data_IF_891297560446
#
_entry.id   IF_891297560446
#
_cell.length_a   1.000
_cell.length_b   1.000
_cell.length_c   1.000
_cell.angle_alpha   90.00
_cell.angle_beta   90.00
_cell.angle_gamma   90.00
#
_symmetry.space_group_name_H-M   'P 1'
#
loop_
_entity.id
_entity.type
_entity.pdbx_description
1 polymer ?
#
# COMPACT_ATOMS: atom_id res chain seq x y z
N UNK A 1 -22.28 -10.31 0.63
CA UNK A 1 -20.94 -9.64 1.04
C UNK A 1 -20.41 -9.98 2.27
N UNK A 2 -19.55 -10.15 2.41
CA UNK A 2 -18.64 -10.78 3.43
C UNK A 2 -18.24 -9.32 4.48
N UNK A 3 -18.74 -8.86 6.01
CA UNK A 3 -18.64 -7.54 6.33
C UNK A 3 -17.01 -7.84 6.64
N UNK A 4 -16.31 -8.89 7.17
CA UNK A 4 -14.86 -9.34 7.29
C UNK A 4 -13.98 -9.05 6.65
N UNK A 5 -13.07 -7.86 6.63
CA UNK A 5 -11.82 -8.09 5.65
C UNK A 5 -11.38 -9.37 5.73
N UNK A 6 -10.96 -10.00 4.70
CA UNK A 6 -9.71 -11.10 4.97
C UNK A 6 -8.48 -10.55 5.08
N UNK A 7 -7.93 -10.47 6.04
CA UNK A 7 -6.64 -10.06 5.86
C UNK A 7 -5.28 -10.84 5.46
N UNK A 8 -5.71 -12.03 5.09
CA UNK A 8 -4.30 -12.92 4.43
C UNK A 8 -4.56 -12.62 3.10
N UNK A 9 -5.88 -12.56 2.48
CA UNK A 9 -6.21 -12.12 1.26
C UNK A 9 -5.67 -10.42 1.07
N UNK A 10 -5.67 -9.67 1.61
CA UNK A 10 -4.97 -8.58 1.50
C UNK A 10 -3.86 -8.57 1.73
N UNK A 11 -3.09 -9.19 2.43
CA UNK A 11 -1.50 -8.71 1.99
C UNK A 11 -0.84 -10.00 1.04
N UNK A 12 -1.59 -11.24 0.64
CA UNK A 12 -0.91 -11.54 -0.11
C UNK A 12 -2.02 -11.84 -2.01
N UNK A 13 -2.21 -10.91 -2.25
CA UNK A 13 -3.21 -11.25 -3.40
C UNK A 13 -2.99 -9.77 -3.87
N UNK A 14 -3.16 -9.44 -4.87
CA UNK A 14 -3.19 -8.49 -5.82
C UNK A 14 -4.44 -7.90 -6.65
N UNK A 15 -4.88 -8.78 -6.67
CA UNK A 15 -6.22 -9.09 -7.51
C UNK A 15 -7.35 -8.12 -6.54
N UNK A 16 -8.49 -7.42 -6.78
CA UNK A 16 -9.91 -6.75 -6.40
C UNK A 16 -9.43 -5.54 -5.96
N UNK A 17 -10.44 -4.68 -5.38
CA UNK A 17 -10.26 -3.58 -4.46
C UNK A 17 -10.60 -3.38 -3.19
N UNK A 18 -9.71 -2.69 -2.70
CA UNK A 18 -9.72 -2.17 -1.00
C UNK A 18 -10.10 -0.85 -0.77
N UNK A 19 -11.06 -0.66 0.49
CA UNK A 19 -11.71 0.61 0.53
C UNK A 19 -10.25 1.65 1.33
N UNK A 20 -10.81 2.79 1.68
CA UNK A 20 -9.94 3.31 2.34
C UNK A 20 -9.39 3.53 3.78
N UNK A 21 -10.20 2.96 4.21
CA UNK A 21 -9.55 2.39 6.03
C UNK A 21 -9.06 1.04 5.95
N UNK A 22 -9.33 -0.22 5.10
CA UNK A 22 -8.61 -1.32 5.21
C UNK A 22 -7.12 -0.96 4.75
N UNK A 23 -6.81 -0.02 3.59
CA UNK A 23 -5.68 0.18 3.07
C UNK A 23 -4.85 0.70 4.04
N UNK A 24 -5.19 2.18 4.54
CA UNK A 24 -4.83 2.84 6.06
C UNK A 24 -4.39 1.56 6.97
N UNK A 25 -5.21 0.92 7.28
CA UNK A 25 -4.46 0.30 8.54
C UNK A 25 -3.55 -0.47 8.19
N UNK A 26 -3.62 -1.35 6.89
CA UNK A 26 -2.58 -2.06 6.46
C UNK A 26 -1.60 -1.63 6.28
N UNK A 27 -1.28 -0.35 5.36
CA UNK A 27 -0.11 0.44 5.45
C UNK A 27 0.81 1.25 6.53
N UNK A 28 -0.29 1.47 7.65
CA UNK A 28 0.33 1.78 9.19
C UNK A 28 0.92 0.29 9.45
N UNK A 29 0.30 -0.63 9.56
CA UNK A 29 0.86 -2.06 10.07
C UNK A 29 2.17 -2.05 9.18
N UNK A 30 2.56 -2.15 8.07
CA UNK A 30 3.57 -2.81 7.13
C UNK A 30 4.47 -1.54 7.92
N UNK A 31 4.65 -0.44 7.53
CA UNK A 31 5.00 0.60 8.11
C UNK A 31 5.84 0.73 9.43
N UNK A 32 4.56 0.21 10.33
CA UNK A 32 4.98 -0.07 11.93
C UNK A 32 5.68 -1.33 12.03
N UNK A 33 5.45 -2.52 11.22
CA UNK A 33 6.43 -3.77 11.54
C UNK A 33 8.06 -3.31 10.73
N UNK A 34 7.96 -2.46 9.73
CA UNK A 34 9.60 -1.87 9.27
C UNK A 34 10.46 -1.19 10.67
N UNK A 35 9.52 -0.44 11.25
CA UNK A 35 10.09 0.45 12.26
C UNK A 35 10.77 -0.03 13.43
N UNK A 36 9.72 -1.31 13.96
CA UNK A 36 10.21 -2.17 15.24
C UNK A 36 11.19 -2.82 14.93
N UNK A 37 11.44 -3.54 13.11
CA UNK A 37 12.62 -4.38 12.97
C UNK A 37 13.33 -3.57 13.21
N UNK A 38 13.89 -2.54 12.44
CA UNK A 38 14.47 -1.77 12.43
C UNK A 38 15.13 -1.49 13.91
N UNK A 39 14.37 -0.91 14.87
CA UNK A 39 14.62 -1.06 16.20
C UNK A 39 15.21 -1.99 17.01
N UNK A 40 14.65 -3.20 16.75
CA UNK A 40 14.91 -4.52 17.02
C UNK A 40 16.23 -5.33 16.85
N UNK A 41 16.62 -5.14 15.86
CA UNK A 41 17.70 -5.84 15.31
C UNK A 41 18.77 -4.89 14.67
N UNK A 42 19.97 -4.99 15.13
CA UNK A 42 21.39 -4.12 14.51
C UNK A 42 22.35 -5.10 14.33
N UNK A 43 23.44 -4.48 13.56
CA UNK A 43 24.38 -5.39 13.18
C UNK A 43 24.33 -6.62 11.95
N UNK A 44 25.00 -7.51 11.46
CA UNK A 44 25.07 -8.68 10.85
C UNK A 44 23.64 -9.40 10.41
N UNK A 45 22.95 -9.63 11.84
CA UNK A 45 21.98 -10.13 11.77
C UNK A 45 20.37 -9.59 10.99
N UNK A 46 21.09 -8.12 11.14
CA UNK A 46 19.98 -7.04 10.75
C UNK A 46 20.23 -7.35 8.98
N UNK A 47 20.99 -7.20 8.66
CA UNK A 47 21.35 -7.64 7.15
C UNK A 47 21.09 -8.59 6.76
N UNK A 48 21.31 -10.11 6.88
CA UNK A 48 20.62 -11.40 6.84
C UNK A 48 19.03 -11.52 6.72
N UNK A 49 18.63 -10.90 8.03
CA UNK A 49 16.97 -11.04 8.74
C UNK A 49 16.51 -9.85 7.37
N UNK A 50 17.12 -9.02 7.09
CA UNK A 50 16.42 -7.78 6.85
C UNK A 50 16.14 -8.12 5.02
N UNK A 51 17.09 -9.33 4.13
CA UNK A 51 16.59 -9.79 3.17
C UNK A 51 15.36 -10.24 3.07
N UNK A 52 14.81 -11.08 4.24
CA UNK A 52 13.52 -12.15 4.44
C UNK A 52 12.36 -10.84 4.53
N UNK A 53 12.83 -9.85 5.47
CA UNK A 53 11.82 -8.73 6.04
C UNK A 53 11.56 -8.09 5.09
N UNK A 54 12.41 -7.31 4.19
CA UNK A 54 11.92 -5.93 3.33
C UNK A 54 11.32 -6.79 2.14
N UNK A 55 11.92 -7.80 1.45
CA UNK A 55 11.38 -8.48 0.95
C UNK A 55 9.94 -9.21 0.81
N UNK A 56 9.48 -9.34 1.79
CA UNK A 56 7.96 -9.36 2.48
C UNK A 56 7.60 -8.60 2.45
N UNK A 57 7.93 -7.17 3.05
CA UNK A 57 7.14 -6.10 3.13
C UNK A 57 6.98 -5.53 1.86
N UNK A 58 7.68 -6.00 1.21
CA UNK A 58 7.58 -4.98 -0.43
C UNK A 58 6.20 -5.32 -1.30
N UNK A 59 6.43 -7.32 -0.94
CA UNK A 59 5.60 -8.29 -1.71
C UNK A 59 4.01 -7.59 -0.86
N UNK A 60 3.75 -7.61 0.25
CA UNK A 60 2.71 -7.32 0.54
C UNK A 60 2.45 -5.52 0.69
N UNK A 61 3.29 -4.90 0.60
CA UNK A 61 2.99 -3.79 0.15
C UNK A 61 2.51 -3.69 -1.31
N UNK A 62 3.23 -4.12 -2.35
CA UNK A 62 2.43 -4.27 -3.70
C UNK A 62 1.35 -4.68 -3.84
N UNK A 63 0.81 -5.84 -3.11
CA UNK A 63 -0.77 -6.31 -3.06
C UNK A 63 -1.62 -5.35 -2.30
N UNK A 64 -1.05 -4.52 -0.98
CA UNK A 64 -2.14 -3.56 -0.75
C UNK A 64 -2.10 -2.64 -1.67
N UNK A 65 -1.12 -2.11 -2.23
CA UNK A 65 -0.85 -0.76 -3.09
C UNK A 65 -1.62 -1.19 -4.58
N UNK A 66 -1.54 -2.39 -4.60
CA UNK A 66 -2.04 -2.77 -6.40
C UNK A 66 -3.65 -2.50 -5.76
N UNK A 67 -4.47 -3.42 -4.77
CA UNK A 67 -6.16 -2.86 -4.68
C UNK A 67 -6.44 -1.53 -4.13
N UNK A 68 -5.85 -1.52 -3.37
CA UNK A 68 -5.93 0.44 -3.47
C UNK A 68 -6.26 1.02 -5.12
N UNK A 69 -5.03 0.93 -5.71
CA UNK A 69 -4.89 1.92 -7.24
C UNK A 69 -6.37 0.79 -7.65
N UNK A 70 -6.90 -0.23 -7.96
CA UNK A 70 -8.09 -1.11 -8.48
C UNK A 70 -9.11 -0.32 -8.30
N UNK A 71 -9.23 0.10 -6.76
CA UNK A 71 -10.25 0.93 -6.36
C UNK A 71 -10.45 2.17 -6.50
N UNK A 72 -9.16 3.33 -7.02
CA UNK A 72 -9.31 4.44 -7.67
C UNK A 72 -9.43 4.40 -9.30
N UNK A 73 -9.58 2.99 -10.41
CA UNK A 73 -9.54 2.71 -11.08
C UNK A 73 -8.19 2.79 -12.05
N UNK A 74 -6.99 2.63 -11.17
CA UNK A 74 -6.38 2.46 -11.55
C UNK A 74 -5.19 1.18 -11.52
N UNK A 75 -4.66 1.09 -12.49
CA UNK A 75 -3.28 -0.09 -12.75
C UNK A 75 -2.59 -0.31 -11.47
N UNK A 76 -2.65 -1.73 -11.28
CA UNK A 76 -1.82 -2.12 -10.56
C UNK A 76 -0.21 -1.70 -10.47
N UNK A 77 0.19 -1.57 -11.43
CA UNK A 77 1.75 -1.24 -12.38
C UNK A 77 1.87 0.22 -11.02
N UNK A 78 1.33 0.64 -11.02
CA UNK A 78 1.81 2.69 -10.44
C UNK A 78 2.02 1.78 -9.03
N UNK A 79 1.54 0.89 -8.29
CA UNK A 79 2.50 0.27 -6.92
C UNK A 79 3.83 0.60 -6.88
N UNK A 80 4.40 -0.25 -8.03
CA UNK A 80 6.00 -0.25 -8.49
C UNK A 80 6.83 0.92 -8.31
N UNK A 81 5.77 1.97 -9.21
CA UNK A 81 6.85 3.28 -9.15
C UNK A 81 6.45 3.52 -7.32
N UNK A 82 5.22 3.47 -6.77
CA UNK A 82 4.90 4.50 -5.38
C UNK A 82 6.07 3.34 -4.35
N UNK A 83 6.44 2.15 -4.63
CA UNK A 83 7.45 1.42 -4.12
C UNK A 83 8.52 2.21 -4.72
N UNK A 84 8.72 2.20 -5.63
CA UNK A 84 10.92 2.77 -5.96
C UNK A 84 10.53 4.26 -5.11
N UNK A 85 9.49 5.10 -5.22
CA UNK A 85 9.63 6.50 -4.97
C UNK A 85 9.90 6.70 -2.82
N UNK A 86 9.18 5.52 -2.22
CA UNK A 86 9.42 5.52 -0.87
C UNK A 86 10.67 4.60 -0.61
N UNK A 87 11.06 3.73 -1.51
CA UNK A 87 12.49 3.34 -1.36
C UNK A 87 13.73 4.43 -1.47
N UNK A 88 13.78 5.47 -2.09
CA UNK A 88 14.33 6.45 -2.68
C UNK A 88 14.20 7.28 -1.57
N UNK A 89 13.30 7.45 -1.07
CA UNK A 89 13.39 8.72 0.08
C UNK A 89 13.30 8.33 1.37
N UNK A 90 13.94 6.65 1.66
CA UNK A 90 14.00 6.24 3.03
C UNK A 90 15.63 5.56 2.96
N UNK A 91 16.27 6.05 4.25
CA UNK A 91 15.06 6.75 5.72
C UNK A 91 15.41 8.42 5.12
N UNK A 92 16.52 9.01 4.32
CA UNK A 92 16.14 10.62 4.25
C UNK A 92 16.26 10.86 2.92
N UNK A 93 15.33 12.38 2.02
CA UNK A 93 15.64 12.60 1.22
C UNK A 93 17.25 13.16 0.70
N UNK A 94 17.84 12.97 0.24
CA UNK A 94 19.19 13.53 0.00
C UNK A 94 19.27 14.31 -0.89
N UNK A 95 19.11 14.41 -2.08
CA UNK A 95 18.99 15.09 -3.50
C UNK A 95 17.34 15.80 -4.28
N UNK A 96 17.71 15.98 -5.82
CA UNK A 96 16.80 16.34 -6.01
C UNK A 96 16.14 15.14 -6.60
N UNK A 97 16.46 14.22 -7.15
CA UNK A 97 15.66 12.88 -7.45
C UNK A 97 14.70 12.10 -6.24
N UNK A 98 15.13 12.40 -5.07
CA UNK A 98 14.69 12.03 -3.87
C UNK A 98 13.44 12.84 -3.92
N UNK A 99 13.58 14.36 -3.70
CA UNK A 99 12.46 15.32 -3.58
C UNK A 99 11.39 14.73 -4.85
N UNK A 100 11.89 14.46 -6.28
CA UNK A 100 10.75 13.90 -6.83
C UNK A 100 10.33 12.99 -6.39
N UNK A 101 10.88 11.89 -6.16
CA UNK A 101 9.98 10.86 -5.16
C UNK A 101 9.67 11.30 -3.89
N UNK A 102 9.51 12.15 -3.29
CA UNK A 102 8.89 12.54 -2.46
C UNK A 102 7.54 13.14 -2.89
N UNK A 103 7.83 13.88 -4.15
CA UNK A 103 6.42 14.51 -4.04
C UNK A 103 5.74 13.45 -5.20
N UNK A 104 6.31 12.25 -5.22
CA UNK A 104 5.25 10.86 -5.97
C UNK A 104 4.81 10.28 -4.84
N UNK A 105 5.14 10.37 -3.91
CA UNK A 105 5.16 9.28 -2.54
C UNK A 105 3.93 10.62 -1.74
N UNK A 106 4.19 11.56 -1.39
CA UNK A 106 2.84 12.58 -1.18
C UNK A 106 1.66 12.26 -2.17
N UNK A 107 1.96 12.71 -3.55
CA UNK A 107 1.19 12.61 -4.36
C UNK A 107 -0.14 11.16 -3.60
N UNK A 108 0.79 9.90 -3.65
CA UNK A 108 0.04 8.42 -3.41
C UNK A 108 -0.38 8.64 -1.78
N UNK A 109 0.03 9.38 -0.85
CA UNK A 109 -0.54 9.51 0.27
C UNK A 109 -1.95 9.66 -0.27
N UNK A 110 -2.30 11.35 -0.56
CA UNK A 110 -3.38 12.35 -0.58
C UNK A 110 -4.29 11.29 -1.31
N UNK A 111 -3.93 10.48 -2.52
CA UNK A 111 -4.77 9.87 -3.50
C UNK A 111 -5.42 8.78 -2.65
N UNK A 112 -4.54 7.67 -1.56
CA UNK A 112 -4.97 6.55 -1.73
C UNK A 112 -5.66 6.53 -0.65
N UNK A 113 -4.98 7.29 0.11
CA UNK A 113 -5.79 7.66 1.98
C UNK A 113 -6.63 8.50 2.23
N UNK A 114 -6.38 9.74 1.80
CA UNK A 114 -7.95 10.69 2.10
C UNK A 114 -8.47 10.47 0.58
N UNK A 115 -8.69 10.27 -0.61
CA UNK A 115 -9.35 10.45 -1.66
C UNK A 115 -10.40 9.17 -1.53
N UNK A 116 -11.62 9.13 -1.71
CA UNK A 116 -12.70 8.07 -2.13
C UNK A 116 -12.20 7.27 -3.43
N UNK A 117 -12.69 5.95 -3.21
CA UNK A 117 -12.18 5.03 -4.74
C UNK A 117 -13.58 5.69 -5.55
N UNK A 118 -13.41 4.72 -7.06
CA UNK A 118 -14.48 4.98 -7.78
C UNK A 118 -15.61 4.20 -7.26
N UNK A 119 -16.93 5.47 -7.67
CA UNK A 119 -18.44 4.56 -6.88
C UNK A 119 -18.83 4.04 -7.54
N UNK A 120 -18.54 3.79 -8.76
CA UNK A 120 -19.39 2.29 -9.95
C UNK A 120 -18.13 1.17 -9.99
N UNK A 121 -18.85 0.14 -10.58
CA UNK A 121 -17.95 -0.96 -10.97
C UNK A 121 -16.93 -0.68 -11.97
N UNK A 122 -15.84 -1.45 -12.11
CA UNK A 122 -15.03 -1.00 -12.66
C UNK A 122 -14.14 -2.66 -13.23
N UNK A 123 -13.46 -2.76 -13.96
CA UNK A 123 -12.75 -3.80 -14.92
C UNK A 123 -11.86 -4.66 -13.27
N UNK A 124 -11.59 -3.98 -12.43
CA UNK A 124 -10.90 -4.81 -10.97
C UNK A 124 -12.10 -5.41 -9.98
N UNK A 125 -13.28 -5.07 -10.06
CA UNK A 125 -13.81 -5.71 -9.65
C UNK A 125 -15.61 -4.44 -9.15
N UNK A 126 -16.49 -4.89 -8.28
CA UNK A 126 -17.51 -4.17 -7.80
C UNK A 126 -17.14 -2.85 -7.02
N UNK A 127 -18.21 -1.98 -7.13
CA UNK A 127 -17.89 -1.15 -6.43
C UNK A 127 -18.37 -1.16 -4.32
N UNK A 128 -16.63 -0.46 -3.50
CA UNK A 128 -17.16 -0.54 -2.38
C UNK A 128 -17.82 -0.02 -1.93
N UNK A 129 -18.45 0.91 -2.60
CA UNK A 129 -19.31 2.31 -1.91
C UNK A 129 -21.03 1.36 -1.99
N UNK A 130 -21.40 1.45 -0.74
CA UNK A 130 -23.52 1.00 -1.06
C UNK A 130 -23.79 1.80 -1.28
N UNK A 131 -23.89 2.07 -2.28
CA UNK A 131 -25.54 2.23 -2.77
C UNK A 131 -26.61 1.58 -1.75
N UNK A 132 -27.14 2.79 -0.93
CA UNK A 132 -28.42 2.79 -0.28
C UNK A 132 -29.68 1.84 -1.67
N UNK A 133 -29.73 0.87 -1.48
CA UNK A 133 -30.85 0.28 -2.46
C UNK A 133 -31.64 1.47 -2.04
N UNK A 134 -32.62 2.37 -2.66
CA UNK A 134 -33.59 2.98 -2.31
C UNK A 134 -34.98 2.05 -3.09
N UNK A 135 -35.47 0.73 -1.69
CA UNK A 135 -36.52 0.72 -2.21
C UNK A 135 -37.47 1.00 -2.19
#
# INVERSE_FOLDING_TARGET
MNPKTDWAELFFSANGRIGQVPFTIAAALLLVGVAVYQSAFQGPIEFVAGIVVYSAVVFMGACVLAKRLHDRGRSGWWAVVILLAVVMVWPQPNGFFDFLAGLVVLWAVVDLCVMPGERGDNRYGKTLFRTKSVA
#
